data_IF_884159824406
#
_entry.id   IF_884159824406
#
_cell.length_a   1.000
_cell.length_b   1.000
_cell.length_c   1.000
_cell.angle_alpha   90.00
_cell.angle_beta   90.00
_cell.angle_gamma   90.00
#
_symmetry.space_group_name_H-M   'P 1'
#
loop_
_entity.id
_entity.type
_entity.pdbx_description
1 polymer ?
#
# COMPACT_ATOMS: atom_id res chain seq x y z
N UNK A 1 -55.20 -30.69 17.82
CA UNK A 1 -54.15 -30.36 18.11
C UNK A 1 -52.70 -31.13 16.92
N UNK A 2 -53.19 -31.26 15.74
CA UNK A 2 -52.40 -31.54 14.33
C UNK A 2 -52.63 -30.58 13.09
N UNK A 3 -52.86 -29.11 13.76
CA UNK A 3 -52.58 -28.09 12.63
C UNK A 3 -51.43 -26.94 12.99
N UNK A 4 -51.12 -26.89 14.38
CA UNK A 4 -49.58 -26.67 14.46
C UNK A 4 -48.68 -26.70 14.10
N UNK A 5 -48.88 -28.22 14.00
CA UNK A 5 -46.85 -28.48 13.25
C UNK A 5 -46.38 -28.54 12.10
N UNK A 6 -47.54 -27.49 11.26
CA UNK A 6 -47.07 -27.59 9.63
C UNK A 6 -46.78 -25.73 9.19
N UNK A 7 -46.57 -25.42 10.35
CA UNK A 7 -45.90 -23.75 10.23
C UNK A 7 -45.12 -23.64 10.77
N UNK A 8 -44.06 -24.38 10.52
CA UNK A 8 -42.69 -24.43 10.73
C UNK A 8 -41.92 -24.35 9.18
N UNK A 9 -42.52 -24.07 8.32
CA UNK A 9 -41.94 -23.82 7.15
C UNK A 9 -41.15 -23.08 6.51
N UNK A 10 -39.93 -23.20 6.45
CA UNK A 10 -38.76 -22.35 5.53
C UNK A 10 -38.99 -20.90 5.46
N UNK A 11 -38.34 -20.33 6.38
CA UNK A 11 -37.54 -19.40 6.63
C UNK A 11 -36.81 -19.50 5.38
N UNK A 12 -36.58 -18.62 4.22
CA UNK A 12 -35.59 -18.88 3.12
C UNK A 12 -34.31 -18.47 3.77
N UNK A 13 -33.29 -19.10 2.92
CA UNK A 13 -32.25 -19.44 3.71
C UNK A 13 -31.39 -17.65 3.30
N UNK A 14 -31.75 -16.75 3.98
CA UNK A 14 -30.82 -15.54 3.26
C UNK A 14 -29.54 -15.36 3.89
N UNK A 15 -29.36 -16.19 4.85
CA UNK A 15 -27.97 -16.59 5.65
C UNK A 15 -26.61 -16.47 4.54
N UNK A 16 -26.96 -17.39 3.43
CA UNK A 16 -25.68 -17.82 2.33
C UNK A 16 -25.42 -17.32 1.61
N UNK A 17 -26.55 -15.92 1.26
CA UNK A 17 -26.25 -14.98 0.27
C UNK A 17 -25.38 -13.79 0.78
N UNK A 18 -25.81 -13.72 1.76
CA UNK A 18 -25.08 -12.12 2.25
C UNK A 18 -23.35 -12.40 2.72
N UNK A 19 -22.66 -14.15 3.19
CA UNK A 19 -22.01 -14.37 3.68
C UNK A 19 -20.98 -14.63 2.59
N UNK A 20 -21.75 -14.60 1.17
CA UNK A 20 -20.51 -14.70 0.19
C UNK A 20 -20.11 -13.57 -0.67
N UNK A 21 -20.78 -12.47 -0.57
CA UNK A 21 -20.80 -10.96 -0.70
C UNK A 21 -19.94 -10.33 0.38
N UNK A 22 -20.02 -10.42 1.40
CA UNK A 22 -19.03 -9.94 2.35
C UNK A 22 -17.44 -10.40 2.27
N UNK A 23 -17.44 -11.60 2.04
CA UNK A 23 -16.14 -11.84 2.09
C UNK A 23 -15.37 -11.40 0.50
N UNK A 24 -15.97 -11.94 -0.31
CA UNK A 24 -16.07 -10.89 -1.45
C UNK A 24 -15.04 -9.23 -1.26
N UNK A 25 -16.18 -8.27 -0.87
CA UNK A 25 -16.06 -7.11 -0.70
C UNK A 25 -14.58 -6.69 -0.14
N UNK A 26 -14.39 -7.77 0.85
CA UNK A 26 -13.19 -7.65 2.09
C UNK A 26 -12.31 -8.36 1.12
N UNK A 27 -11.86 -9.03 0.14
CA UNK A 27 -11.09 -9.47 -0.67
C UNK A 27 -10.38 -8.56 -1.54
N UNK A 28 -11.93 -7.73 -2.20
CA UNK A 28 -11.36 -6.92 -3.12
C UNK A 28 -10.99 -5.72 -2.79
N UNK A 29 -10.90 -5.02 -1.14
CA UNK A 29 -10.75 -4.29 -0.67
C UNK A 29 -9.62 -4.26 -0.47
N UNK A 30 -8.93 -5.63 -0.42
CA UNK A 30 -7.35 -6.00 0.75
C UNK A 30 -6.65 -5.72 -1.07
N UNK A 31 -7.42 -6.66 -1.93
CA UNK A 31 -6.48 -6.74 -3.31
C UNK A 31 -6.13 -5.47 -3.79
N UNK A 32 -7.08 -4.13 -3.71
CA UNK A 32 -6.91 -2.92 -4.35
C UNK A 32 -6.19 -2.16 -3.26
N UNK A 33 -6.09 -1.97 -1.75
CA UNK A 33 -4.50 -2.04 -1.35
C UNK A 33 -3.45 -2.35 -1.85
N UNK A 34 -3.32 -3.41 -1.70
CA UNK A 34 -2.13 -4.42 -2.61
C UNK A 34 -2.13 -3.87 -3.67
N UNK A 35 -2.42 -3.08 -4.31
CA UNK A 35 -2.13 -2.60 -5.64
C UNK A 35 -0.84 -1.61 -5.71
N UNK A 36 -0.84 -0.88 -4.22
CA UNK A 36 -0.20 -0.11 -4.17
C UNK A 36 1.44 -0.94 -3.80
N UNK A 37 1.34 -1.71 -3.36
CA UNK A 37 2.48 -2.42 -3.71
C UNK A 37 3.10 -3.19 -5.00
N UNK A 38 1.93 -3.50 -5.91
CA UNK A 38 2.80 -3.76 -7.10
C UNK A 38 3.18 -2.28 -7.79
N UNK A 39 3.07 -0.96 -7.34
CA UNK A 39 3.37 0.60 -8.04
C UNK A 39 4.53 0.39 -7.46
N UNK A 40 4.71 0.46 -5.90
CA UNK A 40 6.38 0.29 -5.11
C UNK A 40 6.98 -0.70 -5.89
N UNK A 41 7.02 -2.01 -6.18
CA UNK A 41 7.88 -2.73 -7.21
C UNK A 41 7.83 -2.59 -8.62
N UNK A 42 7.14 -2.10 -9.56
CA UNK A 42 6.99 -1.49 -10.70
C UNK A 42 8.69 -0.63 -10.56
N UNK A 43 7.90 0.43 -9.88
CA UNK A 43 9.08 1.96 -9.54
C UNK A 43 10.55 1.02 -9.29
N UNK A 44 11.06 0.72 -8.26
CA UNK A 44 12.01 0.11 -7.90
C UNK A 44 13.12 -0.57 -9.53
N UNK A 45 12.03 -1.41 -10.06
CA UNK A 45 12.31 -2.26 -11.11
C UNK A 45 12.70 -1.07 -12.18
N UNK A 46 11.74 -0.54 -13.00
CA UNK A 46 12.00 -0.20 -14.14
C UNK A 46 13.09 0.95 -14.26
N UNK A 47 13.78 1.83 -13.45
CA UNK A 47 14.77 2.34 -12.95
C UNK A 47 15.88 1.61 -13.64
N UNK A 48 15.82 0.37 -13.29
CA UNK A 48 17.34 -0.64 -13.74
C UNK A 48 17.42 -0.50 -15.24
N UNK A 49 16.70 -0.84 -15.99
CA UNK A 49 16.29 -1.14 -17.18
C UNK A 49 16.40 0.16 -18.03
N UNK A 50 15.49 1.51 -17.20
CA UNK A 50 15.53 2.33 -18.19
C UNK A 50 16.91 3.28 -18.22
N UNK A 51 17.61 3.30 -17.24
CA UNK A 51 19.06 3.93 -17.14
C UNK A 51 20.11 4.17 -17.78
N UNK A 52 20.42 3.00 -18.11
CA UNK A 52 21.55 2.90 -19.36
C UNK A 52 20.91 3.93 -20.66
N UNK A 53 19.71 4.08 -20.98
CA UNK A 53 19.31 4.87 -22.21
C UNK A 53 18.89 6.19 -22.00
N UNK A 54 18.69 6.60 -20.77
CA UNK A 54 18.43 8.16 -19.98
C UNK A 54 20.00 8.30 -20.16
N UNK A 55 21.11 7.50 -19.68
CA UNK A 55 22.48 7.98 -19.79
C UNK A 55 23.04 8.42 -20.86
N UNK A 56 22.52 7.13 -22.07
CA UNK A 56 22.89 7.80 -23.49
C UNK A 56 22.22 8.80 -23.88
N UNK A 57 20.95 9.17 -23.73
CA UNK A 57 20.23 10.01 -24.33
C UNK A 57 20.84 11.60 -23.79
N UNK A 58 20.80 11.71 -22.22
CA UNK A 58 21.49 12.98 -22.29
C UNK A 58 22.73 13.11 -21.60
N UNK A 59 23.61 12.19 -21.43
CA UNK A 59 25.08 12.15 -21.44
C UNK A 59 25.32 12.46 -20.49
N UNK A 60 24.86 11.98 -19.03
CA UNK A 60 24.93 12.25 -17.82
C UNK A 60 26.08 11.09 -17.18
N UNK A 61 26.69 12.47 -16.19
CA UNK A 61 28.42 11.48 -15.75
C UNK A 61 27.19 10.61 -14.34
N UNK A 62 27.91 9.83 -13.75
CA UNK A 62 28.11 9.31 -12.87
C UNK A 62 27.28 9.38 -11.77
N UNK A 63 27.76 10.65 -11.54
CA UNK A 63 27.05 11.45 -10.20
C UNK A 63 25.70 12.01 -10.33
N UNK A 64 24.91 12.12 -11.58
CA UNK A 64 24.07 12.72 -11.93
C UNK A 64 22.84 11.31 -11.68
N UNK A 65 23.90 9.92 -12.33
CA UNK A 65 23.08 8.66 -12.45
C UNK A 65 22.77 8.10 -11.41
N UNK A 66 23.69 8.61 -10.28
CA UNK A 66 23.50 8.53 -8.68
C UNK A 66 21.90 9.51 -8.47
N UNK A 67 22.19 10.48 -9.12
CA UNK A 67 21.11 11.52 -7.88
C UNK A 67 19.62 11.02 -8.71
N UNK A 68 19.59 10.62 -10.08
CA UNK A 68 17.97 10.14 -10.61
C UNK A 68 17.69 8.64 -10.10
N UNK A 69 19.13 7.99 -9.67
CA UNK A 69 18.46 6.84 -8.80
C UNK A 69 17.97 7.21 -7.13
N UNK A 70 18.96 7.72 -6.23
CA UNK A 70 19.15 8.20 -5.24
C UNK A 70 17.59 8.77 -4.60
N UNK A 71 17.45 10.18 -5.54
CA UNK A 71 16.11 11.25 -5.06
C UNK A 71 15.04 10.31 -5.18
N UNK A 72 14.75 9.26 -5.83
CA UNK A 72 13.22 8.65 -5.11
C UNK A 72 13.41 8.24 -3.81
N UNK A 73 14.61 7.49 -3.19
CA UNK A 73 14.58 7.34 -2.02
C UNK A 73 14.07 8.44 -1.14
N UNK A 74 15.09 9.46 -0.99
CA UNK A 74 15.02 10.83 -0.62
C UNK A 74 13.29 10.95 -0.66
N UNK A 75 13.21 11.18 -1.83
CA UNK A 75 11.25 11.45 -1.54
C UNK A 75 10.64 10.49 -0.69
N UNK A 76 10.99 9.03 -0.76
CA UNK A 76 10.24 8.34 -0.12
C UNK A 76 10.25 8.19 1.35
N UNK A 77 11.71 8.52 2.08
CA UNK A 77 11.74 8.84 2.89
C UNK A 77 10.81 9.69 3.67
N UNK A 78 10.96 11.05 3.20
CA UNK A 78 10.22 12.54 3.14
C UNK A 78 8.40 12.04 3.56
N UNK A 79 8.25 11.30 2.39
CA UNK A 79 6.80 10.47 2.13
C UNK A 79 6.31 9.83 3.45
N UNK A 80 7.15 8.84 3.75
CA UNK A 80 7.06 7.79 5.29
C UNK A 80 7.10 9.20 6.46
N UNK A 81 7.70 9.80 6.55
CA UNK A 81 7.64 10.24 7.47
C UNK A 81 6.43 11.24 7.99
N UNK A 82 5.93 11.67 6.89
CA UNK A 82 4.75 12.54 6.70
C UNK A 82 2.98 12.04 6.22
N UNK A 83 3.38 10.58 6.43
CA UNK A 83 2.67 9.59 6.16
C UNK A 83 1.47 9.06 7.16
N UNK A 84 1.68 9.06 8.38
CA UNK A 84 1.51 9.37 9.43
C UNK A 84 0.76 10.13 9.96
N UNK A 85 1.25 11.07 9.78
CA UNK A 85 0.17 12.44 10.11
C UNK A 85 -0.96 12.77 9.16
N UNK A 86 -0.46 12.76 7.73
CA UNK A 86 -1.39 12.55 6.42
C UNK A 86 -2.83 11.30 6.97
N UNK A 87 -2.76 10.20 7.39
CA UNK A 87 -3.28 8.78 7.60
C UNK A 87 -4.22 9.69 8.81
N UNK A 88 -3.42 9.88 9.64
CA UNK A 88 -4.35 10.35 11.29
C UNK A 88 -5.46 11.37 10.77
N UNK A 89 -4.85 12.08 9.87
CA UNK A 89 -5.28 13.49 9.68
C UNK A 89 -6.65 13.44 8.93
N UNK A 90 -6.23 12.78 7.62
CA UNK A 90 -6.89 12.49 6.74
C UNK A 90 -8.29 10.97 6.38
N UNK A 91 -7.48 10.48 6.98
CA UNK A 91 -7.95 8.79 6.55
C UNK A 91 -6.79 7.99 6.00
N UNK A 92 -6.76 6.87 6.14
CA UNK A 92 -7.00 5.76 5.21
C UNK A 92 -6.91 6.00 3.33
N UNK A 93 -7.86 6.28 3.04
CA UNK A 93 -8.47 6.21 1.82
C UNK A 93 -7.73 7.49 1.15
N UNK A 94 -8.31 8.55 1.89
CA UNK A 94 -7.50 9.95 1.33
C UNK A 94 -6.34 9.96 1.14
N UNK A 95 -5.06 9.24 1.92
CA UNK A 95 -4.05 9.09 1.87
C UNK A 95 -3.53 8.01 0.78
N UNK A 96 -4.21 6.97 0.55
CA UNK A 96 -4.25 5.86 -0.27
C UNK A 96 -4.27 6.66 -1.74
N UNK A 97 -5.34 7.50 -1.77
CA UNK A 97 -5.51 8.62 -3.01
C UNK A 97 -4.82 9.65 -3.30
N UNK A 98 -4.47 10.27 -2.37
CA UNK A 98 -2.92 11.22 -2.50
C UNK A 98 -2.19 10.35 -3.12
N UNK A 99 -1.49 9.31 -2.34
CA UNK A 99 -0.41 8.66 -3.10
C UNK A 99 -0.65 8.33 -4.47
N UNK A 100 -1.88 7.64 -5.00
CA UNK A 100 -2.45 7.68 -5.66
C UNK A 100 -2.17 8.86 -7.16
N UNK A 101 -2.75 9.82 -6.96
CA UNK A 101 -2.46 10.89 -7.86
C UNK A 101 -1.29 11.02 -7.67
N UNK A 102 -0.31 11.13 -6.66
CA UNK A 102 1.30 11.38 -6.62
C UNK A 102 2.01 10.62 -8.01
N UNK A 103 1.42 8.81 -8.04
CA UNK A 103 2.12 8.08 -8.84
C UNK A 103 1.56 7.99 -10.52
N UNK A 104 0.11 8.84 -10.50
CA UNK A 104 0.17 8.96 -11.61
C UNK A 104 0.88 10.20 -12.56
N UNK A 105 0.65 11.26 -11.60
CA UNK A 105 1.34 12.47 -11.58
C UNK A 105 3.11 12.10 -12.10
N UNK A 106 3.99 11.63 -11.23
CA UNK A 106 5.09 11.19 -11.22
C UNK A 106 5.73 10.55 -12.41
N UNK A 107 4.95 9.38 -12.42
CA UNK A 107 5.03 8.63 -13.68
C UNK A 107 4.65 9.50 -15.23
N UNK A 108 3.74 10.23 -15.16
CA UNK A 108 3.35 11.24 -16.18
C UNK A 108 4.62 12.02 -16.48
N UNK A 109 5.16 12.37 -15.64
CA UNK A 109 6.59 13.41 -15.37
C UNK A 109 8.09 12.35 -16.10
N UNK A 110 8.00 11.62 -15.06
CA UNK A 110 9.10 10.64 -15.37
C UNK A 110 9.19 10.14 -16.81
N UNK A 111 8.16 9.99 -18.00
CA UNK A 111 8.24 9.11 -19.10
C UNK A 111 7.64 10.67 -20.09
N UNK A 112 7.42 11.49 -19.89
CA UNK A 112 7.52 12.83 -20.30
C UNK A 112 8.43 13.21 -19.90
N UNK A 113 9.64 13.68 -19.50
CA UNK A 113 10.75 14.52 -18.54
C UNK A 113 11.81 15.22 -20.10
N UNK A 114 11.71 16.04 -20.65
CA UNK A 114 12.35 16.12 -21.76
C UNK A 114 13.88 16.78 -21.32
N UNK A 115 14.61 16.57 -20.32
CA UNK A 115 15.66 16.32 -19.08
C UNK A 115 15.99 15.89 -18.04
N UNK A 116 17.37 16.29 -17.41
CA UNK A 116 17.13 15.19 -16.94
C UNK A 116 16.90 15.44 -15.14
N UNK A 117 16.74 17.17 -14.89
CA UNK A 117 16.45 18.10 -13.90
C UNK A 117 14.59 17.29 -14.01
N UNK A 118 13.79 17.45 -14.62
CA UNK A 118 12.26 17.44 -14.49
C UNK A 118 12.38 15.65 -14.04
N UNK A 119 13.10 15.24 -14.83
CA UNK A 119 13.30 13.55 -14.44
C UNK A 119 13.40 12.99 -13.20
N UNK A 120 14.53 13.82 -12.22
CA UNK A 120 14.66 13.91 -10.64
C UNK A 120 13.87 14.41 -10.03
N UNK A 121 13.25 15.28 -10.42
CA UNK A 121 11.72 16.60 -9.73
C UNK A 121 10.50 14.79 -10.01
N UNK A 122 10.49 14.61 -10.46
CA UNK A 122 9.67 13.18 -11.03
C UNK A 122 9.67 12.02 -10.09
N UNK A 123 11.29 11.85 -9.92
CA UNK A 123 11.50 11.11 -9.15
C UNK A 123 11.10 11.10 -7.93
N UNK A 124 11.75 12.30 -6.92
CA UNK A 124 11.17 12.53 -5.99
C UNK A 124 9.65 12.73 -5.72
N UNK A 125 9.01 13.19 -6.92
CA UNK A 125 7.44 12.91 -6.44
C UNK A 125 6.84 11.54 -6.40
N UNK A 126 7.32 10.64 -7.59
CA UNK A 126 7.10 9.00 -6.91
C UNK A 126 7.97 8.13 -5.77
N UNK A 127 9.27 9.00 -5.51
CA UNK A 127 9.64 8.68 -3.97
C UNK A 127 8.38 9.28 -2.87
N UNK A 128 7.44 10.32 -2.65
CA UNK A 128 6.96 10.41 -1.85
C UNK A 128 5.54 9.41 -2.18
N UNK A 129 5.13 9.20 -3.09
CA UNK A 129 3.95 8.43 -3.07
C UNK A 129 4.31 7.20 -3.20
N UNK A 130 5.28 6.51 -3.12
CA UNK A 130 5.60 5.39 -2.33
C UNK A 130 6.12 5.68 -0.77
N UNK A 131 6.78 6.45 -0.35
CA UNK A 131 6.84 6.89 1.23
C UNK A 131 5.27 6.74 1.85
N UNK A 132 4.09 7.47 1.06
CA UNK A 132 2.59 7.52 1.51
C UNK A 132 1.73 6.05 1.34
N UNK A 133 2.10 4.99 0.26
CA UNK A 133 1.62 4.71 0.03
C UNK A 133 2.59 2.97 0.82
N UNK A 134 3.57 2.93 1.47
CA UNK A 134 4.25 2.09 1.86
C UNK A 134 4.22 2.39 3.20
N UNK A 135 3.47 3.59 3.67
CA UNK A 135 2.42 3.22 5.16
C UNK A 135 1.70 2.95 4.90
N UNK A 136 0.53 3.79 4.48
CA UNK A 136 -0.81 3.20 4.41
C UNK A 136 -1.40 2.29 4.09
N UNK A 137 -0.84 1.40 3.11
CA UNK A 137 -1.20 0.67 2.35
C UNK A 137 -1.67 -0.55 3.47
N UNK A 138 -0.43 -0.90 4.26
CA UNK A 138 -0.34 -2.09 4.85
C UNK A 138 -0.68 -1.90 6.40
N UNK A 139 -0.74 -0.10 6.70
CA UNK A 139 -1.92 0.03 8.06
C UNK A 139 -3.52 -0.43 7.48
N UNK A 140 -3.66 0.19 6.21
CA UNK A 140 -5.21 0.19 5.63
C UNK A 140 -5.74 -1.51 6.11
N UNK A 141 -4.28 -2.16 5.20
CA UNK A 141 -4.54 -3.85 5.30
C UNK A 141 -5.02 -4.21 6.54
N UNK A 142 -4.12 -3.74 7.78
CA UNK A 142 -4.10 -4.22 9.04
C UNK A 142 -5.66 -4.23 9.80
N UNK A 143 -6.46 -2.85 9.44
CA UNK A 143 -7.29 -2.33 10.05
C UNK A 143 -8.99 -3.10 9.18
N UNK A 144 -9.01 -3.00 8.21
CA UNK A 144 -10.15 -3.61 7.06
C UNK A 144 -10.07 -5.10 7.45
N UNK A 145 -8.53 -5.90 7.43
CA UNK A 145 -8.94 -7.32 7.29
C UNK A 145 -9.39 -8.27 8.72
N UNK A 146 -9.96 -8.78 8.60
CA UNK A 146 -10.18 -9.81 9.76
C UNK A 146 -9.03 -10.33 10.23
N UNK A 147 -9.36 -10.41 11.36
CA UNK A 147 -7.93 -10.98 12.37
C UNK A 147 -7.73 -12.33 11.93
N UNK A 148 -8.42 -13.39 11.54
CA UNK A 148 -7.79 -14.87 10.69
C UNK A 148 -7.28 -14.18 9.28
N UNK A 149 -7.43 -13.67 8.80
CA UNK A 149 -6.50 -13.31 7.31
C UNK A 149 -5.43 -12.56 7.59
N UNK A 150 -5.74 -11.77 8.35
CA UNK A 150 -4.86 -10.21 8.65
C UNK A 150 -3.60 -10.04 8.56
N UNK A 151 -2.67 -11.35 8.41
CA UNK A 151 -1.53 -11.63 8.22
C UNK A 151 -1.12 -12.33 6.83
N UNK A 152 -2.09 -12.63 6.24
CA UNK A 152 -2.42 -13.37 4.52
C UNK A 152 -2.48 -12.33 3.57
N UNK A 153 -3.08 -10.81 4.14
CA UNK A 153 -3.56 -10.25 3.53
C UNK A 153 -2.24 -9.10 3.43
N UNK A 154 -1.69 -9.15 4.53
CA UNK A 154 -0.22 -7.97 5.06
C UNK A 154 0.78 -8.76 3.58
N UNK A 155 0.93 -9.83 3.88
CA UNK A 155 1.55 -10.86 2.89
C UNK A 155 1.63 -10.33 1.52
N UNK A 156 0.37 -10.38 0.84
CA UNK A 156 -0.04 -10.09 -0.05
C UNK A 156 0.18 -8.81 -0.48
N UNK A 157 0.39 -7.96 0.01
CA UNK A 157 0.96 -6.60 -0.16
C UNK A 157 2.73 -6.92 -0.59
N UNK A 158 3.34 -7.74 0.59
CA UNK A 158 4.84 -7.65 -0.17
C UNK A 158 4.61 -8.92 -1.43
N UNK A 159 3.36 -9.74 -1.52
CA UNK A 159 3.94 -10.18 -2.93
C UNK A 159 4.00 -9.31 -4.53
N UNK A 160 2.77 -8.80 -3.95
CA UNK A 160 2.64 -7.67 -4.78
C UNK A 160 4.36 -6.54 -5.38
N UNK A 161 4.94 -6.65 -4.18
CA UNK A 161 5.99 -5.58 -4.75
C UNK A 161 6.73 -6.62 -5.28
N UNK A 162 6.58 -7.95 -5.37
CA UNK A 162 7.88 -8.61 -5.66
C UNK A 162 7.28 -9.18 -7.37
N UNK A 163 5.70 -9.31 -7.88
CA UNK A 163 5.30 -9.24 -9.01
C UNK A 163 5.37 -8.27 -9.70
N UNK A 164 5.26 -6.51 -9.04
CA UNK A 164 5.99 -5.50 -9.40
C UNK A 164 6.84 -5.08 -10.18
N UNK A 165 7.85 -5.84 -9.23
CA UNK A 165 9.76 -6.06 -9.89
C UNK A 165 9.91 -7.21 -11.17
N UNK A 166 8.94 -8.40 -10.68
CA UNK A 166 9.15 -8.84 -12.17
C UNK A 166 8.49 -8.14 -13.26
N UNK A 167 7.64 -7.92 -13.23
CA UNK A 167 6.53 -7.34 -13.96
C UNK A 167 7.49 -5.92 -14.52
N UNK A 168 8.12 -4.92 -14.25
CA UNK A 168 9.48 -3.91 -14.66
C UNK A 168 10.34 -4.68 -15.07
N UNK A 169 11.08 -5.64 -14.51
CA UNK A 169 11.64 -6.61 -15.93
C UNK A 169 11.56 -6.78 -17.03
N UNK A 170 10.33 -7.37 -17.01
CA UNK A 170 9.52 -8.17 -18.21
C UNK A 170 9.40 -6.74 -19.05
N UNK A 171 8.68 -5.89 -18.83
CA UNK A 171 8.59 -4.14 -19.35
C UNK A 171 9.63 -4.10 -19.82
N UNK A 172 10.88 -3.48 -18.99
CA UNK A 172 12.35 -3.23 -19.45
C UNK A 172 12.87 -4.40 -20.85
N UNK A 173 12.83 -5.57 -20.70
CA UNK A 173 13.28 -6.29 -21.67
C UNK A 173 12.30 -5.99 -23.01
N UNK A 174 11.39 -5.91 -22.41
CA UNK A 174 9.87 -5.79 -24.06
C UNK A 174 10.78 -4.04 -24.72
N UNK A 175 10.67 -3.58 -23.86
CA UNK A 175 11.42 -2.01 -24.59
C UNK A 175 12.44 -2.15 -24.82
N UNK A 176 12.91 -2.84 -24.33
CA UNK A 176 14.90 -2.45 -24.24
C UNK A 176 15.22 -2.71 -25.56
N UNK A 177 14.32 -3.23 -27.17
CA UNK A 177 14.88 -3.35 -28.07
C UNK A 177 14.36 -2.67 -28.96
N UNK A 178 14.09 -1.29 -28.51
CA UNK A 178 13.68 -0.14 -28.97
C UNK A 178 14.45 0.71 -28.28
N UNK A 179 14.74 0.67 -27.43
CA UNK A 179 15.57 1.66 -26.50
C UNK A 179 14.36 2.78 -25.96
N UNK A 180 13.13 2.34 -25.72
CA UNK A 180 11.82 3.34 -24.91
C UNK A 180 12.07 3.24 -24.27
N UNK A 181 12.98 3.69 -23.23
CA UNK A 181 12.34 4.13 -21.67
C UNK A 181 11.85 4.97 -21.35
N UNK A 182 11.42 5.79 -22.09
CA UNK A 182 10.32 6.83 -21.42
C UNK A 182 8.28 5.29 -21.14
N UNK A 183 8.85 4.88 -22.29
CA UNK A 183 7.61 3.85 -21.88
C UNK A 183 7.84 2.49 -21.23
N UNK A 184 9.01 2.15 -20.80
CA UNK A 184 9.44 2.11 -19.65
C UNK A 184 9.04 2.15 -18.20
N UNK A 185 9.78 3.79 -17.63
CA UNK A 185 8.85 4.72 -17.00
C UNK A 185 7.36 4.70 -17.12
N UNK A 186 6.73 4.83 -18.01
CA UNK A 186 5.02 5.21 -18.49
C UNK A 186 4.22 4.12 -18.32
N UNK A 187 4.83 2.51 -17.86
CA UNK A 187 4.13 1.17 -17.59
C UNK A 187 3.19 1.46 -16.37
N UNK A 188 4.15 2.50 -15.47
CA UNK A 188 3.55 2.47 -13.72
C UNK A 188 2.36 3.35 -14.08
N UNK A 189 1.92 4.02 -15.44
CA UNK A 189 0.80 4.77 -15.20
C UNK A 189 -0.48 3.89 -15.16
N UNK A 190 -0.63 3.02 -16.16
CA UNK A 190 -1.39 1.74 -16.11
C UNK A 190 -2.09 1.25 -14.85
N UNK A 191 -1.53 0.66 -13.60
CA UNK A 191 -1.57 0.05 -12.60
C UNK A 191 -1.73 1.45 -11.38
N UNK A 192 -1.24 3.01 -11.58
CA UNK A 192 -1.39 3.76 -11.04
C UNK A 192 -2.88 4.20 -10.76
N UNK A 193 -3.02 4.63 -12.32
CA UNK A 193 -4.83 4.63 -12.57
C UNK A 193 -5.82 3.74 -11.52
N UNK A 194 -5.39 2.47 -12.03
CA UNK A 194 -6.27 1.50 -11.49
C UNK A 194 -6.71 1.64 -9.99
N UNK A 195 -5.15 1.94 -9.62
CA UNK A 195 -5.28 2.03 -8.01
C UNK A 195 -6.26 3.34 -7.91
N UNK A 196 -5.69 4.40 -8.48
CA UNK A 196 -7.14 5.79 -8.27
C UNK A 196 -8.27 5.20 -9.04
N UNK A 197 -8.80 4.66 -9.00
CA UNK A 197 -10.14 4.39 -9.18
C UNK A 197 -10.79 3.03 -8.24
N UNK A 198 -9.73 2.50 -8.23
CA UNK A 198 -10.48 1.42 -7.37
C UNK A 198 -10.63 2.41 -5.90
N UNK A 199 -9.57 3.22 -5.51
CA UNK A 199 -9.20 3.80 -4.29
C UNK A 199 -10.69 4.78 -3.88
N UNK A 200 -11.53 4.68 -4.87
CA UNK A 200 -12.80 5.34 -4.56
C UNK A 200 -13.75 4.88 -4.60
N UNK A 201 -13.93 3.48 -4.38
CA UNK A 201 -14.70 2.36 -4.13
C UNK A 201 -14.42 1.95 -2.68
N UNK A 202 -13.06 1.95 -2.04
CA UNK A 202 -12.83 1.87 -0.74
C UNK A 202 -13.87 2.31 0.21
N UNK A 203 -13.52 1.55 1.60
CA UNK A 203 -14.69 2.69 2.35
C UNK A 203 -13.24 3.09 3.52
N UNK A 204 -13.67 3.89 4.46
CA UNK A 204 -12.34 4.50 5.25
C UNK A 204 -12.47 3.23 6.41
N UNK A 205 -11.31 3.13 6.45
CA UNK A 205 -10.92 2.54 8.04
C UNK A 205 -11.92 2.56 9.12
N UNK A 206 -12.66 1.66 9.47
CA UNK A 206 -13.49 1.41 11.40
C UNK A 206 -12.73 2.11 12.31
N UNK A 207 -11.07 1.65 11.98
CA UNK A 207 -10.57 2.23 13.26
C UNK A 207 -10.18 3.51 13.54
N UNK A 208 -9.69 3.98 11.95
CA UNK A 208 -10.46 5.61 11.65
C UNK A 208 -11.33 6.37 12.68
N UNK A 209 -12.49 5.65 11.95
CA UNK A 209 -13.70 6.54 12.44
C UNK A 209 -13.87 6.57 13.49
N UNK A 210 -13.72 5.40 14.66
CA UNK A 210 -13.74 5.42 15.95
C UNK A 210 -12.82 6.34 16.88
N UNK A 211 -11.76 6.68 15.74
CA UNK A 211 -10.75 7.01 16.75
C UNK A 211 -11.14 8.75 16.67
N UNK A 212 -12.01 8.86 15.68
CA UNK A 212 -12.64 10.49 15.62
C UNK A 212 -13.55 10.17 15.83
N UNK A 213 -13.96 9.37 17.04
CA UNK A 213 -15.01 9.56 17.62
C UNK A 213 -16.92 9.28 16.96
N UNK A 214 -16.11 8.66 15.50
CA UNK A 214 -17.36 8.55 14.85
C UNK A 214 -17.67 6.89 14.77
N UNK A 215 -18.64 6.85 15.86
CA UNK A 215 -18.93 5.49 15.81
C UNK A 215 -19.84 4.45 15.22
N UNK A 216 -20.62 5.52 14.61
CA UNK A 216 -21.84 4.89 13.84
C UNK A 216 -21.14 4.64 12.64
N UNK A 217 -20.44 5.62 11.63
CA UNK A 217 -19.71 4.96 10.52
C UNK A 217 -18.48 3.98 10.66
N UNK A 218 -18.34 3.91 11.75
CA UNK A 218 -17.33 2.64 12.16
C UNK A 218 -18.19 1.17 12.21
N UNK A 219 -19.23 1.42 12.37
CA UNK A 219 -20.01 0.36 12.86
C UNK A 219 -20.64 0.22 11.29
N UNK A 220 -20.84 1.37 10.40
CA UNK A 220 -21.72 0.95 9.16
C UNK A 220 -20.48 0.16 7.81
N UNK A 221 -19.19 0.27 8.37
CA UNK A 221 -18.41 -0.10 7.78
C UNK A 221 -18.00 -1.54 7.97
N UNK A 222 -18.06 -1.92 9.65
CA UNK A 222 -18.10 -3.49 9.98
C UNK A 222 -18.99 -4.18 9.53
N UNK A 223 -20.23 -3.42 9.22
CA UNK A 223 -21.59 -4.23 8.71
C UNK A 223 -21.07 -4.69 7.44
N UNK A 224 -20.19 -4.18 6.53
CA UNK A 224 -20.22 -4.64 5.13
C UNK A 224 -18.85 -5.57 4.87
N UNK A 225 -17.96 -5.20 5.90
CA UNK A 225 -16.78 -6.21 5.85
C UNK A 225 -17.07 -7.53 6.96
N UNK A 226 -18.10 -8.01 7.38
CA UNK A 226 -18.41 -8.95 8.53
C UNK A 226 -18.97 -10.15 7.74
N UNK A 227 -19.01 -10.74 8.35
CA UNK A 227 -20.44 -12.05 7.84
C UNK A 227 -21.49 -11.92 8.98
N UNK A 228 -21.17 -11.47 10.15
CA UNK A 228 -22.24 -11.44 11.39
C UNK A 228 -22.23 -9.57 11.79
N UNK A 229 -23.61 -9.52 11.87
CA UNK A 229 -23.80 -8.29 12.77
C UNK A 229 -23.24 -8.49 14.25
N UNK A 230 -22.94 -10.00 14.79
CA UNK A 230 -22.76 -9.87 16.28
C UNK A 230 -21.15 -9.37 15.94
N UNK A 231 -20.55 -10.34 14.94
CA UNK A 231 -19.12 -9.79 14.61
C UNK A 231 -18.47 -8.29 14.73
N UNK A 232 -19.38 -7.78 13.76
CA UNK A 232 -19.07 -6.31 13.74
C UNK A 232 -19.49 -5.69 14.87
N UNK A 233 -20.23 -5.76 15.85
CA UNK A 233 -20.40 -5.20 16.83
C UNK A 233 -19.46 -5.73 18.03
N UNK A 234 -19.35 -6.38 18.18
CA UNK A 234 -18.09 -7.20 19.33
C UNK A 234 -16.54 -6.56 18.93
N UNK A 235 -16.37 -6.32 17.59
CA UNK A 235 -15.28 -5.56 16.94
C UNK A 235 -14.97 -4.28 16.84
N UNK A 236 -16.26 -3.63 16.80
CA UNK A 236 -16.94 -2.57 17.45
C UNK A 236 -16.36 -1.99 18.77
N UNK A 237 -16.44 -3.09 19.70
CA UNK A 237 -16.53 -2.75 21.10
C UNK A 237 -15.18 -2.91 21.55
N UNK A 238 -14.34 -3.73 20.87
CA UNK A 238 -12.57 -4.04 21.29
C UNK A 238 -12.11 -2.83 21.06
N UNK A 239 -12.50 -2.16 19.33
CA UNK A 239 -11.63 -1.04 19.36
C UNK A 239 -12.15 0.17 20.09
N UNK A 240 -13.78 0.65 20.86
CA UNK A 240 -13.73 1.20 21.68
C UNK A 240 -13.02 1.16 23.04
N UNK A 241 -12.68 0.00 23.27
CA UNK A 241 -12.24 -0.62 24.64
C UNK A 241 -10.60 -0.31 24.51
N UNK A 242 -9.64 -0.23 23.39
CA UNK A 242 -8.86 -0.17 23.25
C UNK A 242 -8.58 1.64 23.13
N UNK A 243 -9.66 2.41 22.70
CA UNK A 243 -9.24 3.72 22.23
C UNK A 243 -9.32 4.45 24.08
N UNK A 244 -10.06 3.78 24.90
CA UNK A 244 -9.70 4.08 26.74
C UNK A 244 -8.93 4.32 26.97
N UNK A 245 -7.69 3.48 26.66
CA UNK A 245 -6.25 3.79 27.23
C UNK A 245 -5.58 4.66 26.33
N UNK A 246 -5.34 5.46 27.23
CA UNK A 246 -4.47 6.71 26.30
C UNK A 246 -2.66 6.03 26.76
N UNK A 247 -2.18 6.12 25.05
CA UNK A 247 -1.84 5.37 25.19
C UNK A 247 -0.48 7.04 24.30
N UNK A 248 0.58 7.61 25.14
CA UNK A 248 1.58 7.60 24.44
C UNK A 248 2.95 6.87 24.03
N UNK A 249 2.54 6.89 22.91
CA UNK A 249 4.32 6.61 22.21
C UNK A 249 5.29 6.59 23.61
N UNK A 250 5.56 7.81 23.32
CA UNK A 250 6.93 8.60 24.22
C UNK A 250 7.03 7.49 25.50
N UNK A 251 5.87 7.44 26.43
CA UNK A 251 5.66 6.97 27.77
C UNK A 251 5.87 5.53 27.59
N UNK A 252 5.43 4.95 26.45
CA UNK A 252 5.07 3.22 26.36
C UNK A 252 7.05 2.99 26.02
N UNK A 253 7.47 3.73 25.48
CA UNK A 253 9.09 3.93 24.72
C UNK A 253 9.75 3.57 26.69
N UNK A 254 9.42 4.85 27.22
CA UNK A 254 10.11 4.70 28.77
C UNK A 254 9.53 3.83 29.55
N UNK A 255 8.44 3.04 29.87
CA UNK A 255 7.95 2.65 30.34
C UNK A 255 7.68 1.17 30.53
N UNK A 256 7.19 1.24 29.48
CA UNK A 256 7.29 -0.74 28.56
C UNK A 256 8.72 -1.27 28.21
N UNK A 257 8.95 -2.11 28.92
CA UNK A 257 10.34 -3.09 28.25
C UNK A 257 10.17 -3.65 27.26
N UNK A 258 8.79 -4.35 27.22
CA UNK A 258 8.73 -5.37 26.19
C UNK A 258 8.21 -4.61 24.53
N UNK A 259 7.49 -3.20 24.80
CA UNK A 259 7.46 -2.44 23.88
C UNK A 259 8.56 -1.77 22.86
N UNK A 260 10.01 -1.89 24.05
CA UNK A 260 11.48 -1.12 23.63
C UNK A 260 12.02 -2.51 23.02
N UNK A 261 11.94 -3.63 23.47
CA UNK A 261 12.17 -4.95 22.75
C UNK A 261 11.28 -5.33 20.87
N UNK A 262 10.22 -4.57 21.16
CA UNK A 262 9.39 -5.11 19.75
C UNK A 262 10.06 -3.92 19.16
N UNK A 263 10.21 -2.91 19.54
CA UNK A 263 10.93 -1.62 18.64
C UNK A 263 12.12 -2.18 18.08
N UNK A 264 12.98 -2.55 19.04
CA UNK A 264 14.52 -2.92 18.61
C UNK A 264 14.94 -3.70 17.82
N UNK A 265 13.74 -4.81 18.13
CA UNK A 265 14.07 -6.24 16.66
C UNK A 265 13.49 -5.80 15.55
N UNK A 266 11.84 -4.86 15.78
CA UNK A 266 11.47 -4.48 14.11
C UNK A 266 12.68 -3.59 13.88
N UNK A 267 13.54 -2.29 14.13
CA UNK A 267 14.56 -1.92 13.54
C UNK A 267 16.13 -3.34 12.95
N UNK A 268 16.14 -3.64 14.12
CA UNK A 268 17.31 -5.02 13.51
C UNK A 268 16.68 -6.07 12.09
N UNK A 269 15.46 -6.24 12.32
CA UNK A 269 14.80 -6.86 11.43
C UNK A 269 15.15 -6.37 9.79
N UNK A 270 14.84 -4.66 9.68
CA UNK A 270 14.69 -3.89 8.84
C UNK A 270 16.29 -3.53 8.49
N UNK A 271 17.10 -3.44 9.40
CA UNK A 271 18.59 -3.58 8.68
C UNK A 271 19.31 -4.97 8.65
N UNK A 272 18.77 -5.22 8.98
CA UNK A 272 19.56 -6.82 8.05
C UNK A 272 18.78 -7.57 7.27
N UNK A 273 17.51 -6.59 6.91
CA UNK A 273 17.04 -7.11 5.55
C UNK A 273 17.45 -5.91 4.49
N UNK A 274 18.16 -5.15 4.81
CA UNK A 274 19.10 -3.87 3.91
C UNK A 274 20.35 -4.80 3.58
N UNK A 275 20.80 -4.96 4.66
CA UNK A 275 22.06 -6.01 4.44
C UNK A 275 22.08 -6.93 3.65
N UNK A 276 21.30 -7.77 3.40
CA UNK A 276 21.05 -9.10 3.05
C UNK A 276 21.17 -8.68 1.24
N UNK A 277 21.21 -7.37 0.70
CA UNK A 277 21.19 -6.99 -0.67
C UNK A 277 19.89 -6.87 -1.38
N UNK A 278 18.63 -7.08 -0.60
CA UNK A 278 17.57 -6.94 -1.18
C UNK A 278 17.39 -6.61 -2.02
N UNK A 279 17.91 -4.72 -2.04
CA UNK A 279 17.76 -4.02 -3.40
C UNK A 279 18.77 -3.81 -3.99
N UNK A 280 19.85 -4.16 -3.96
CA UNK A 280 20.84 -4.34 -4.83
C UNK A 280 21.16 -5.25 -5.57
N UNK A 281 20.41 -5.80 -5.66
CA UNK A 281 20.28 -6.98 -6.89
C UNK A 281 19.37 -6.03 -8.31
N UNK A 282 19.09 -4.87 -8.08
CA UNK A 282 18.75 -4.28 -8.78
C UNK A 282 19.91 -3.26 -9.42
N UNK A 283 20.81 -3.17 -8.49
CA UNK A 283 22.08 -2.53 -9.26
C UNK A 283 22.95 -3.79 -9.63
N UNK A 284 22.92 -4.89 -9.50
CA UNK A 284 23.79 -5.85 -9.93
C UNK A 284 23.34 -6.18 -11.53
N UNK A 285 22.21 -6.25 -11.86
CA UNK A 285 21.53 -6.87 -13.09
C UNK A 285 22.01 -5.96 -14.15
N UNK A 286 23.67 -5.19 -14.14
CA UNK A 286 23.87 -4.36 -15.21
C UNK A 286 25.13 -5.15 -15.71
N UNK A 287 25.45 -6.42 -15.00
CA UNK A 287 27.04 -6.96 -15.68
C UNK A 287 26.47 -8.14 -16.08
N UNK A 288 25.07 -8.82 -16.61
CA UNK A 288 24.56 -9.97 -17.22
C UNK A 288 24.59 -9.79 -18.63
#
# INVERSE_FOLDING_TARGET
MKQLSQMEGKMPDNKKQGRTSNKTMTFFVCFLAALAGLLFGLDIGVIAGALPFITDEFQINSHTQEWVVSSMMFGAAVGAVGSGWLSFKLGRKKSLMIGAILFVAGSLFSAAAPNVEVLIVSRVLLGLAVGVASYTAPLYLSEIAPEKIRGSMISMYQLMITIGILGAYLSDTAFSYSGAWRWMLGVIIIPAILLLIGVFFLPDSPRWFAAKRRFNDAERVLLRLRDTSAEAKHELEEIRESLKIKQSGWALFKENSNFRRAVFLGVLLQVMQQFTGMNXXXXRAKNL
#
